data_IF_088412142626
#
_entry.id   IF_088412142626
#
_cell.length_a   1.000
_cell.length_b   1.000
_cell.length_c   1.000
_cell.angle_alpha   90.00
_cell.angle_beta   90.00
_cell.angle_gamma   90.00
#
_symmetry.space_group_name_H-M   'P 1'
#
loop_
_entity.id
_entity.type
_entity.pdbx_description
1 polymer ?
#
# COMPACT_ATOMS: atom_id res chain seq x y z
N UNK A 1 10.92 3.98 -9.72
CA UNK A 1 12.16 5.18 -10.43
C UNK A 1 11.77 5.54 -11.75
N UNK A 2 11.65 4.40 -12.35
CA UNK A 2 11.17 4.07 -14.07
C UNK A 2 9.23 4.23 -14.34
N UNK A 3 8.51 4.54 -13.53
CA UNK A 3 7.34 4.75 -13.46
C UNK A 3 6.76 6.41 -13.52
N UNK A 4 6.06 6.78 -15.34
CA UNK A 4 6.30 7.57 -15.86
C UNK A 4 5.35 8.76 -15.00
N UNK A 5 4.06 7.93 -14.51
CA UNK A 5 3.12 8.45 -13.66
C UNK A 5 3.46 9.03 -12.00
N UNK A 6 4.57 7.83 -12.04
CA UNK A 6 4.47 8.54 -10.16
C UNK A 6 5.15 9.83 -10.09
N UNK A 7 4.88 10.58 -8.66
CA UNK A 7 5.12 11.88 -8.48
C UNK A 7 6.47 11.19 -8.43
N UNK A 8 7.48 10.45 -7.96
CA UNK A 8 8.43 10.27 -8.15
C UNK A 8 9.44 9.28 -8.80
N UNK A 9 8.67 10.12 -9.84
CA UNK A 9 9.79 9.79 -11.69
C UNK A 9 11.04 10.34 -11.66
N UNK A 10 11.70 9.38 -11.83
CA UNK A 10 13.42 9.37 -12.00
C UNK A 10 14.06 10.22 -10.79
N UNK A 11 13.67 10.56 -9.52
CA UNK A 11 13.94 11.07 -8.51
C UNK A 11 14.11 10.08 -7.59
N UNK A 12 13.52 9.34 -7.21
CA UNK A 12 13.68 8.36 -5.90
C UNK A 12 13.07 7.00 -6.02
N UNK A 13 13.95 5.78 -5.67
CA UNK A 13 14.17 4.72 -6.06
C UNK A 13 13.24 3.78 -5.08
N UNK A 14 11.97 3.01 -5.41
CA UNK A 14 10.92 2.85 -4.64
C UNK A 14 10.57 1.61 -4.81
N UNK A 15 10.48 0.86 -4.67
CA UNK A 15 9.16 -0.50 -5.39
C UNK A 15 7.75 0.24 -5.70
N UNK A 16 7.71 -0.78 -6.61
CA UNK A 16 6.31 0.25 -7.04
C UNK A 16 5.46 -1.40 -8.05
N UNK A 17 3.87 -1.67 -7.49
CA UNK A 17 3.33 -2.66 -8.17
C UNK A 17 2.31 -2.13 -8.73
N UNK A 18 1.95 -2.53 -10.41
CA UNK A 18 1.10 -2.47 -11.23
C UNK A 18 0.83 -3.18 -12.26
N UNK A 19 -0.40 -3.68 -13.10
CA UNK A 19 -0.95 -4.18 -13.78
C UNK A 19 -0.51 -3.94 -15.35
N UNK A 20 0.29 -5.20 -15.51
CA UNK A 20 0.18 -4.87 -16.98
C UNK A 20 -1.22 -5.45 -17.93
N UNK A 21 -1.61 -4.78 -18.39
CA UNK A 21 -2.89 -5.33 -19.09
C UNK A 21 -2.75 -5.99 -20.63
N UNK A 22 -1.90 -5.10 -20.83
CA UNK A 22 -1.50 -6.02 -22.68
C UNK A 22 0.23 -5.40 -22.60
N UNK A 23 0.61 -6.51 -23.37
CA UNK A 23 1.69 -6.25 -24.08
C UNK A 23 1.72 -6.07 -25.59
N UNK A 24 1.38 -5.41 -26.21
CA UNK A 24 1.44 -5.53 -27.80
C UNK A 24 3.28 -5.45 -28.54
N UNK A 25 3.73 -6.66 -28.49
CA UNK A 25 5.19 -6.65 -28.91
C UNK A 25 5.52 -6.04 -30.38
N UNK A 26 4.19 -5.34 -31.25
CA UNK A 26 4.70 -4.25 -32.46
C UNK A 26 4.31 -2.90 -31.62
N UNK A 27 3.86 -2.57 -30.42
CA UNK A 27 4.19 -1.32 -29.87
C UNK A 27 5.35 -1.34 -28.77
N UNK A 28 5.50 0.17 -29.25
CA UNK A 28 6.82 0.65 -28.14
C UNK A 28 6.46 0.99 -26.63
N UNK A 29 5.08 1.19 -26.65
CA UNK A 29 4.18 1.03 -24.96
C UNK A 29 3.54 0.11 -24.49
N UNK A 30 3.60 -0.14 -23.50
CA UNK A 30 3.10 -1.36 -22.47
C UNK A 30 1.69 -0.48 -21.28
N UNK A 31 0.49 -1.10 -22.20
CA UNK A 31 -0.93 -0.73 -21.49
C UNK A 31 -0.53 -1.03 -20.20
N UNK A 32 -0.76 -0.21 -18.71
CA UNK A 32 -0.70 -0.74 -17.47
C UNK A 32 -1.78 -0.23 -16.50
N UNK A 33 -2.87 -0.40 -15.78
CA UNK A 33 -3.45 -0.23 -14.61
C UNK A 33 -2.91 -0.27 -13.68
N UNK A 34 -2.19 1.09 -12.86
CA UNK A 34 -2.07 1.72 -11.70
C UNK A 34 -3.23 2.05 -10.87
N UNK A 35 -3.63 0.86 -9.76
CA UNK A 35 -5.08 1.24 -8.60
C UNK A 35 -4.17 2.47 -7.45
N UNK A 36 -2.56 2.49 -7.04
CA UNK A 36 -2.58 3.56 -6.56
C UNK A 36 -2.34 4.58 -6.81
N UNK A 37 -2.07 5.11 -8.13
CA UNK A 37 -2.06 6.27 -8.81
C UNK A 37 -3.15 6.42 -9.51
N UNK A 38 -4.34 5.91 -8.70
CA UNK A 38 -5.59 5.64 -9.87
C UNK A 38 -5.47 6.10 -11.16
N UNK A 39 -4.81 5.18 -11.92
CA UNK A 39 -4.05 4.95 -13.43
C UNK A 39 -4.89 3.94 -13.62
N UNK A 40 -6.91 4.29 -14.77
CA UNK A 40 -7.05 3.11 -15.37
C UNK A 40 -6.59 2.60 -16.47
N UNK A 41 -5.85 3.75 -16.91
CA UNK A 41 -4.97 3.53 -18.40
C UNK A 41 -4.00 4.34 -18.63
N UNK A 42 -2.32 3.77 -18.02
CA UNK A 42 -1.13 4.32 -18.00
C UNK A 42 -0.15 3.59 -18.73
N UNK A 43 0.47 4.31 -19.51
CA UNK A 43 1.39 3.97 -20.60
C UNK A 43 3.23 3.72 -20.34
N UNK A 44 3.43 3.20 -20.17
CA UNK A 44 4.92 3.20 -20.00
C UNK A 44 5.73 2.48 -21.19
N UNK A 45 6.59 2.61 -21.75
CA UNK A 45 7.65 2.02 -22.80
C UNK A 45 8.50 1.04 -22.43
N UNK A 46 8.82 0.14 -23.35
CA UNK A 46 9.47 -1.25 -22.89
C UNK A 46 10.25 -0.72 -22.15
N UNK A 47 11.45 -0.09 -22.76
CA UNK A 47 12.76 0.57 -22.30
C UNK A 47 12.54 0.87 -20.57
N UNK A 48 11.48 1.60 -20.34
CA UNK A 48 11.77 2.19 -18.86
C UNK A 48 10.84 0.70 -18.25
N UNK A 49 9.75 0.09 -18.56
CA UNK A 49 9.44 -1.00 -18.07
C UNK A 49 10.63 -1.96 -17.72
N UNK A 50 11.42 -2.82 -18.83
CA UNK A 50 12.53 -3.31 -18.55
C UNK A 50 13.63 -3.17 -17.95
N UNK A 51 13.76 -1.94 -17.15
CA UNK A 51 15.23 -0.93 -17.37
C UNK A 51 14.52 -1.08 -15.33
N UNK A 52 13.07 -1.15 -14.88
CA UNK A 52 12.60 -0.72 -13.85
C UNK A 52 11.60 -2.26 -13.32
N UNK A 53 12.33 -3.22 -14.06
CA UNK A 53 11.65 -4.19 -13.96
C UNK A 53 12.24 -5.40 -12.84
N UNK A 54 12.06 -5.18 -11.44
CA UNK A 54 12.48 -6.46 -10.63
C UNK A 54 12.11 -7.67 -10.25
N UNK A 55 10.68 -7.92 -10.47
CA UNK A 55 9.81 -9.10 -10.23
C UNK A 55 8.98 -9.16 -11.28
N UNK A 56 8.16 -10.25 -11.81
CA UNK A 56 6.61 -10.47 -12.56
C UNK A 56 6.02 -11.41 -11.52
N UNK A 57 4.60 -10.87 -11.61
CA UNK A 57 3.69 -12.24 -10.63
C UNK A 57 2.52 -12.35 -12.03
N UNK A 58 2.79 -13.56 -12.71
CA UNK A 58 1.39 -13.83 -13.36
C UNK A 58 -0.07 -13.96 -12.47
N UNK A 59 -1.00 -13.40 -13.17
CA UNK A 59 -2.74 -13.83 -12.11
C UNK A 59 -2.82 -14.37 -13.36
N UNK A 60 -3.67 -15.53 -13.42
CA UNK A 60 -4.33 -16.10 -14.11
C UNK A 60 -5.76 -16.21 -13.52
N UNK A 61 -6.68 -15.95 -14.02
CA UNK A 61 -8.55 -15.68 -13.31
C UNK A 61 -8.63 -17.48 -14.10
N UNK A 62 -9.11 -17.94 -13.21
CA UNK A 62 -9.08 -19.35 -13.22
C UNK A 62 -10.76 -19.32 -12.79
N UNK A 63 -11.52 -19.63 -14.10
CA UNK A 63 -12.80 -19.81 -14.11
C UNK A 63 -13.55 -20.51 -12.77
N UNK A 64 -14.41 -20.08 -12.07
CA UNK A 64 -15.05 -20.44 -10.92
C UNK A 64 -14.95 -21.69 -10.27
N UNK A 65 -13.36 -20.89 -9.30
CA UNK A 65 -13.29 -22.12 -8.54
C UNK A 65 -14.40 -21.56 -7.28
N UNK A 66 -15.31 -22.46 -7.01
CA UNK A 66 -16.39 -22.40 -6.06
C UNK A 66 -16.03 -21.11 -4.77
N UNK A 67 -16.30 -20.18 -4.54
CA UNK A 67 -15.73 -19.16 -3.74
C UNK A 67 -16.42 -20.03 -2.35
N UNK A 68 -17.69 -21.13 -2.47
CA UNK A 68 -18.12 -22.09 -1.37
C UNK A 68 -16.44 -22.72 -0.36
N UNK A 69 -15.34 -23.08 -1.35
CA UNK A 69 -13.80 -23.39 -0.76
C UNK A 69 -13.70 -22.52 0.35
N UNK A 70 -13.53 -21.35 0.38
CA UNK A 70 -12.88 -20.35 1.14
C UNK A 70 -13.27 -20.22 2.88
N UNK A 71 -13.23 -21.17 3.60
CA UNK A 71 -13.52 -20.83 4.51
C UNK A 71 -12.70 -19.38 5.33
N UNK A 72 -14.26 -18.19 5.67
CA UNK A 72 -13.89 -17.35 6.25
C UNK A 72 -12.64 -17.24 7.41
N UNK A 73 -12.70 -18.25 8.12
CA UNK A 73 -12.65 -18.49 9.74
C UNK A 73 -11.22 -19.01 9.25
N UNK A 74 -10.49 -19.23 8.25
CA UNK A 74 -8.99 -19.65 8.33
C UNK A 74 -8.59 -18.43 7.21
N UNK A 75 -9.18 -17.57 6.51
CA UNK A 75 -8.71 -16.51 6.12
C UNK A 75 -8.67 -15.83 7.17
N UNK A 76 -9.17 -15.48 7.86
CA UNK A 76 -9.30 -14.76 9.46
C UNK A 76 -7.74 -14.86 10.70
N UNK A 77 -7.94 -15.94 10.90
CA UNK A 77 -6.50 -16.93 11.26
C UNK A 77 -5.21 -16.55 11.27
N UNK A 78 -5.59 -16.60 9.25
CA UNK A 78 -4.47 -16.06 8.83
C UNK A 78 -3.90 -14.84 9.49
N UNK A 79 -4.57 -14.12 9.00
CA UNK A 79 -4.35 -12.53 9.27
C UNK A 79 -4.03 -12.40 10.55
N UNK A 80 -4.81 -13.28 11.87
CA UNK A 80 -4.36 -12.82 13.33
C UNK A 80 -3.14 -13.29 13.21
N UNK A 81 -2.86 -14.47 12.71
CA UNK A 81 -1.19 -15.57 13.24
C UNK A 81 -0.27 -14.54 12.51
N UNK A 82 -0.74 -13.93 10.83
CA UNK A 82 0.63 -13.20 10.47
C UNK A 82 0.62 -11.66 11.77
N UNK A 83 0.24 -11.07 12.06
CA UNK A 83 -0.26 -9.97 13.02
C UNK A 83 0.36 -10.23 14.37
N UNK A 84 0.53 -11.12 14.90
CA UNK A 84 1.08 -11.74 15.91
C UNK A 84 2.68 -12.07 15.92
N UNK A 85 3.22 -12.96 14.41
CA UNK A 85 4.29 -13.38 13.62
C UNK A 85 5.13 -12.11 13.76
N UNK A 86 4.34 -10.76 13.02
CA UNK A 86 4.83 -9.53 13.18
C UNK A 86 5.39 -8.71 13.89
N UNK A 87 4.96 -9.34 15.61
CA UNK A 87 5.36 -8.51 16.44
C UNK A 87 4.96 -6.62 16.53
N UNK A 88 3.50 -6.95 15.64
CA UNK A 88 3.63 -5.29 15.53
C UNK A 88 2.59 -4.34 16.46
N UNK A 89 2.33 -5.47 17.16
CA UNK A 89 1.95 -4.51 18.50
C UNK A 89 3.52 -3.96 19.68
N UNK A 90 4.27 -5.18 19.63
CA UNK A 90 5.66 -4.72 20.04
C UNK A 90 6.51 -3.02 19.34
N UNK A 91 6.27 -3.26 18.30
CA UNK A 91 6.83 -2.67 17.28
C UNK A 91 6.03 -1.43 17.02
N UNK A 92 4.59 -1.01 17.55
CA UNK A 92 3.55 0.13 17.71
C UNK A 92 4.47 0.74 19.39
N UNK A 93 4.11 0.02 20.45
CA UNK A 93 4.53 0.63 21.58
C UNK A 93 6.06 0.90 21.53
N UNK A 94 6.97 0.62 20.92
CA UNK A 94 8.53 1.06 20.53
C UNK A 94 8.29 2.27 19.66
N UNK A 95 7.49 2.46 18.79
CA UNK A 95 7.42 3.36 18.04
C UNK A 95 6.58 5.06 19.01
N UNK A 96 5.83 4.29 19.55
CA UNK A 96 5.01 5.61 20.80
C UNK A 96 6.19 5.84 21.82
N UNK A 97 7.13 5.13 22.18
CA UNK A 97 8.75 5.62 23.11
C UNK A 97 9.48 6.38 22.44
N UNK A 98 9.90 5.89 21.09
CA UNK A 98 10.73 7.13 20.27
C UNK A 98 10.15 8.20 20.01
N UNK A 99 8.93 8.23 19.62
CA UNK A 99 8.46 9.88 19.26
C UNK A 99 8.07 10.58 20.45
N UNK A 100 8.32 9.93 21.79
CA UNK A 100 8.30 11.41 22.77
C UNK A 100 9.47 11.94 22.71
N UNK A 101 10.49 11.31 21.73
CA UNK A 101 11.71 11.90 22.48
C UNK A 101 12.44 12.79 20.83
N UNK A 102 11.64 12.25 19.63
CA UNK A 102 11.40 13.34 18.75
C UNK A 102 11.57 14.60 18.84
N UNK A 103 12.57 15.48 18.54
CA UNK A 103 13.14 16.31 17.81
C UNK A 103 12.99 16.73 16.55
N UNK A 104 11.65 17.52 16.13
CA UNK A 104 11.62 18.19 14.65
C UNK A 104 12.86 18.77 14.36
N UNK A 105 13.13 20.00 15.08
CA UNK A 105 14.45 20.90 14.95
C UNK A 105 15.77 20.22 14.23
N UNK A 106 16.11 19.20 14.95
CA UNK A 106 16.52 17.80 15.08
C UNK A 106 17.34 17.11 13.43
N UNK A 107 15.97 16.42 13.85
CA UNK A 107 15.75 15.19 12.62
C UNK A 107 15.23 15.83 11.91
N UNK A 108 14.57 16.69 11.47
CA UNK A 108 13.99 17.03 10.31
C UNK A 108 14.86 17.90 9.56
N UNK A 109 15.97 18.76 9.94
CA UNK A 109 16.65 19.82 9.37
C UNK A 109 17.46 19.49 8.27
N UNK A 110 18.05 17.77 8.18
CA UNK A 110 18.73 17.35 7.09
C UNK A 110 17.56 17.28 5.53
N UNK A 111 16.96 17.75 5.76
CA UNK A 111 16.00 17.08 4.43
C UNK A 111 15.25 18.60 4.60
N UNK A 112 15.16 18.95 2.53
CA UNK A 112 14.40 19.92 2.08
C UNK A 112 13.21 19.62 1.53
N UNK A 113 13.03 18.27 1.60
CA UNK A 113 11.42 18.09 0.70
C UNK A 113 10.64 16.74 1.73
N UNK A 114 9.73 17.06 2.07
CA UNK A 114 9.15 16.48 3.17
C UNK A 114 8.78 15.04 2.71
N UNK A 115 8.82 14.58 1.26
CA UNK A 115 9.10 13.25 0.73
C UNK A 115 10.19 12.96 0.81
N UNK A 116 10.59 13.25 1.06
CA UNK A 116 12.36 12.39 1.10
C UNK A 116 12.52 12.28 2.87
N UNK A 117 11.42 12.44 3.78
CA UNK A 117 11.50 12.41 4.90
C UNK A 117 11.18 10.76 4.99
N UNK A 118 12.04 9.75 5.94
CA UNK A 118 12.13 8.22 5.78
C UNK A 118 10.29 8.08 7.11
N UNK A 119 10.49 8.87 7.79
CA UNK A 119 9.44 9.16 9.04
C UNK A 119 8.16 9.06 7.96
N UNK A 120 8.15 10.18 7.53
CA UNK A 120 6.55 10.54 6.42
C UNK A 120 6.36 9.49 5.38
N UNK A 121 7.43 8.93 4.74
CA UNK A 121 7.35 7.81 3.76
C UNK A 121 6.93 6.84 4.21
N UNK A 122 7.22 6.24 5.66
CA UNK A 122 6.58 4.82 6.16
C UNK A 122 5.56 5.48 6.87
N UNK A 123 5.21 6.32 7.07
CA UNK A 123 3.69 6.82 7.95
C UNK A 123 2.80 6.17 6.60
N UNK A 124 3.41 7.15 5.47
CA UNK A 124 2.12 6.79 4.20
C UNK A 124 2.00 5.54 3.99
N UNK A 125 3.24 4.76 4.09
CA UNK A 125 3.22 3.48 3.77
C UNK A 125 1.68 2.65 4.45
N UNK A 126 2.07 2.88 5.75
CA UNK A 126 1.50 2.47 6.81
C UNK A 126 -0.51 2.64 6.92
N UNK A 127 -0.17 4.19 6.17
CA UNK A 127 -1.90 4.24 5.65
C UNK A 127 -2.46 3.30 4.64
N UNK A 128 -1.62 3.66 3.75
CA UNK A 128 -1.78 2.84 2.14
C UNK A 128 -2.30 1.60 2.33
N UNK A 129 -1.59 0.76 3.37
CA UNK A 129 -1.50 -0.45 3.91
C UNK A 129 -2.85 -0.91 4.72
N UNK A 130 -3.18 -0.35 5.79
CA UNK A 130 -4.60 0.40 6.33
C UNK A 130 -5.60 0.38 5.73
N UNK A 131 -5.72 1.11 4.36
CA UNK A 131 -6.33 1.28 3.40
C UNK A 131 -7.14 -0.13 2.91
N UNK A 132 -5.93 -0.73 2.08
CA UNK A 132 -5.67 -2.17 1.72
C UNK A 132 -6.60 -3.04 2.26
N UNK A 133 -6.23 -3.14 3.39
CA UNK A 133 -6.86 -4.06 4.42
C UNK A 133 -8.19 -3.51 4.52
N UNK A 134 -8.48 -2.42 4.62
CA UNK A 134 -10.16 -1.91 5.06
C UNK A 134 -11.11 -2.46 3.78
N UNK A 135 -10.46 -2.06 2.44
CA UNK A 135 -10.90 -2.09 1.74
C UNK A 135 -11.23 -3.84 1.37
N UNK A 136 -10.24 -4.44 1.59
CA UNK A 136 -10.20 -6.16 1.44
C UNK A 136 -11.46 -6.72 2.61
N UNK A 137 -11.52 -5.99 4.01
CA UNK A 137 -13.08 -5.98 4.57
C UNK A 137 -13.72 -6.16 3.90
N UNK A 138 -14.04 -4.77 3.03
CA UNK A 138 -15.43 -4.36 2.09
C UNK A 138 -15.58 -5.30 1.38
N UNK A 139 -14.44 -6.06 0.31
CA UNK A 139 -14.67 -6.71 -0.74
C UNK A 139 -15.07 -8.19 0.13
N UNK A 140 -14.65 -8.81 0.74
CA UNK A 140 -15.37 -10.22 1.62
C UNK A 140 -16.65 -9.89 2.05
N UNK A 141 -16.92 -8.60 2.68
CA UNK A 141 -18.64 -8.51 3.25
C UNK A 141 -19.66 -8.27 1.71
N UNK A 142 -19.00 -7.87 0.79
CA UNK A 142 -20.08 -8.01 -0.24
C UNK A 142 -20.01 -9.16 -0.83
N UNK A 143 -18.53 -10.13 -0.68
CA UNK A 143 -18.87 -11.57 -1.24
C UNK A 143 -19.55 -12.31 -0.15
N UNK A 144 -19.19 -12.66 0.73
CA UNK A 144 -19.96 -13.76 1.79
C UNK A 144 -20.76 -13.12 2.79
N UNK A 145 -21.49 -11.61 2.46
CA UNK A 145 -23.17 -11.09 3.10
C UNK A 145 -22.43 -10.92 4.62
N UNK A 146 -21.67 -11.06 5.09
CA UNK A 146 -20.93 -11.25 6.38
C UNK A 146 -20.75 -9.41 6.93
N UNK A 147 -21.63 -9.10 7.94
CA UNK A 147 -22.17 -8.19 8.47
C UNK A 147 -20.78 -7.60 9.29
N UNK A 148 -20.23 -8.54 10.06
CA UNK A 148 -18.74 -8.51 11.25
C UNK A 148 -17.83 -7.94 9.60
N UNK A 149 -17.66 -8.70 8.42
CA UNK A 149 -16.55 -7.76 7.82
C UNK A 149 -16.44 -6.46 7.48
N UNK A 150 -17.71 -5.85 7.77
CA UNK A 150 -18.37 -4.44 7.73
C UNK A 150 -18.01 -3.64 8.55
N UNK A 151 -18.52 -4.09 9.73
CA UNK A 151 -17.66 -3.31 11.11
C UNK A 151 -16.24 -3.84 10.69
N UNK A 152 -15.68 -4.39 10.77
CA UNK A 152 -13.99 -4.56 10.35
C UNK A 152 -13.77 -3.40 9.66
N UNK A 153 -13.89 -3.48 8.49
CA UNK A 153 -14.01 -2.03 7.21
C UNK A 153 -14.37 -1.00 8.04
N UNK A 154 -15.27 -0.83 8.77
CA UNK A 154 -15.55 0.95 9.23
C UNK A 154 -14.26 1.16 10.54
N UNK A 155 -13.76 0.17 10.81
CA UNK A 155 -12.58 0.55 12.31
C UNK A 155 -11.39 0.40 11.51
N UNK A 156 -11.33 -0.15 10.77
CA UNK A 156 -9.63 0.01 9.51
C UNK A 156 -9.92 1.68 9.18
N UNK A 157 -11.28 1.66 8.66
CA UNK A 157 -11.28 3.36 7.67
C UNK A 157 -11.17 4.18 9.24
N UNK A 158 -11.38 3.90 10.37
CA UNK A 158 -11.31 5.52 11.21
C UNK A 158 -9.85 5.05 12.16
N UNK A 159 -9.27 3.79 12.03
CA UNK A 159 -7.96 3.46 12.34
C UNK A 159 -7.10 4.45 11.29
N UNK A 160 -7.00 4.50 9.66
CA UNK A 160 -6.28 4.72 8.61
C UNK A 160 -6.82 6.69 8.78
N UNK A 161 -7.70 7.06 9.06
CA UNK A 161 -7.99 8.41 9.53
C UNK A 161 -7.08 8.79 10.37
N UNK A 162 -6.99 8.48 11.62
CA UNK A 162 -6.21 8.62 12.78
C UNK A 162 -4.63 8.56 12.73
N UNK A 163 -4.39 7.68 11.66
CA UNK A 163 -2.62 7.57 11.07
C UNK A 163 -2.68 8.86 10.06
N UNK A 164 -3.84 9.19 9.08
CA UNK A 164 -3.49 10.50 8.30
C UNK A 164 -3.58 11.97 9.12
N UNK A 165 -4.34 11.64 9.82
CA UNK A 165 -4.21 12.98 11.07
C UNK A 165 -2.50 13.07 11.62
N UNK A 166 -1.93 12.08 12.05
CA UNK A 166 -0.79 11.70 12.83
C UNK A 166 0.48 12.42 11.39
N UNK A 167 0.13 12.19 10.29
CA UNK A 167 0.95 12.38 9.15
C UNK A 167 0.79 13.54 8.92
N UNK A 168 -0.37 14.57 9.33
CA UNK A 168 -0.37 15.70 8.89
C UNK A 168 -0.11 16.77 9.90
N UNK A 169 0.07 16.31 11.24
CA UNK A 169 0.95 16.82 12.51
C UNK A 169 2.30 16.82 12.62
N UNK A 170 2.79 15.93 11.29
CA UNK A 170 4.69 16.12 10.93
C UNK A 170 4.97 16.61 9.92
N UNK A 171 3.51 17.17 9.17
CA UNK A 171 3.83 17.81 8.37
C UNK A 171 3.65 19.49 8.62
N UNK A 172 2.81 19.69 9.42
CA UNK A 172 2.75 20.88 10.10
C UNK A 172 4.01 21.60 11.19
N UNK A 173 4.77 20.49 11.61
CA UNK A 173 6.12 20.46 12.47
C UNK A 173 7.59 21.00 11.69
N UNK A 174 7.35 20.28 10.24
CA UNK A 174 8.63 20.70 9.61
C UNK A 174 7.85 22.32 8.87
#
# INVERSE_FOLDING_TARGET
>A
FWCPWSVNYQSVHYDHYFYVIDQNQQSENILCLDPYYQQEKAYITQQEFYKGLMHTVSITLVEQASIDSYDIKQIMKMVIDTFYDSKSDINLNYFVNEITQFNPGVELAPYHDLKAIPLCMKLNNIMQDRLNIANNFLFLHQLFHNGFLYKLYEHMVEINKQWNMLCLLFMKMY
#
